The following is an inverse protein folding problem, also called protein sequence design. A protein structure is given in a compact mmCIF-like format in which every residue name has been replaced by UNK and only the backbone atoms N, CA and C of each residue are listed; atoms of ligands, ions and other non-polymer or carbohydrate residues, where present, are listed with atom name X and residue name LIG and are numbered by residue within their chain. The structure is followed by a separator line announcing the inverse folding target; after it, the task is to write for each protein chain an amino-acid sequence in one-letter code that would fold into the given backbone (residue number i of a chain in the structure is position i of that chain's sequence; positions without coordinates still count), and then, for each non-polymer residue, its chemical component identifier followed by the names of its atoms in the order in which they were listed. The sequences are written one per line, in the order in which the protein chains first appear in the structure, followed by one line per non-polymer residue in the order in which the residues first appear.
data_IF_348045217456
#
_entry.id   IF_348045217456
#
_cell.length_a   1.000
_cell.length_b   1.000
_cell.length_c   1.000
_cell.angle_alpha   90.00
_cell.angle_beta   90.00
_cell.angle_gamma   90.00
#
_symmetry.space_group_name_H-M   'P 1'
#
loop_
_entity.id
_entity.type
_entity.pdbx_description
1 polymer ?
#
# COMPACT_ATOMS: atom_id res chain seq x y z
N UNK A 1 -0.07 27.87 10.75
CA UNK A 1 -0.53 26.59 11.04
C UNK A 1 0.20 25.64 10.20
N UNK A 2 1.47 24.94 10.96
CA UNK A 2 1.90 23.64 9.59
C UNK A 2 0.79 22.29 9.99
N UNK A 3 0.21 22.01 9.60
CA UNK A 3 -0.59 20.80 9.57
C UNK A 3 0.51 19.32 9.84
N UNK A 4 0.46 18.71 10.69
CA UNK A 4 1.07 17.55 10.67
C UNK A 4 0.03 16.50 9.63
N UNK A 5 0.59 15.98 8.54
CA UNK A 5 0.27 14.85 7.62
C UNK A 5 0.43 13.64 8.60
N UNK A 6 -1.03 12.74 9.30
CA UNK A 6 -1.11 11.93 9.86
C UNK A 6 -1.69 10.59 8.95
N UNK A 7 -1.66 11.05 7.44
CA UNK A 7 -2.20 9.90 7.10
C UNK A 7 -1.72 8.64 6.40
N UNK A 8 -1.66 7.68 7.26
CA UNK A 8 -0.30 6.50 6.78
C UNK A 8 -0.22 6.05 5.50
N UNK A 9 0.71 5.65 5.10
CA UNK A 9 1.45 5.08 3.74
C UNK A 9 0.17 3.70 3.45
N UNK A 10 0.17 3.26 2.15
CA UNK A 10 -0.25 2.33 2.29
C UNK A 10 0.00 0.94 2.67
N UNK A 11 1.86 0.96 3.09
CA UNK A 11 2.40 0.05 3.27
C UNK A 11 1.87 -0.22 5.21
N UNK A 12 2.17 1.18 5.22
CA UNK A 12 1.40 0.99 7.03
C UNK A 12 -0.22 0.39 7.21
N UNK A 13 -1.23 0.83 6.07
CA UNK A 13 -2.04 -0.15 6.11
C UNK A 13 -1.99 -1.48 6.20
N UNK A 14 -1.32 -1.96 5.19
CA UNK A 14 -1.01 -3.73 5.03
C UNK A 14 -0.89 -3.97 6.46
N UNK A 15 0.36 -3.19 6.38
CA UNK A 15 1.08 -3.74 8.18
C UNK A 15 -0.52 -4.08 9.47
N UNK A 16 -1.32 -3.08 9.56
CA UNK A 16 -2.11 -3.58 10.43
C UNK A 16 -3.25 -4.01 9.78
N UNK A 17 -3.55 -4.50 8.53
CA UNK A 17 -4.33 -5.30 8.08
C UNK A 17 -3.87 -6.86 8.34
N UNK A 18 -2.59 -7.25 7.99
CA UNK A 18 -1.73 -8.41 8.37
C UNK A 18 -1.93 -8.89 10.13
N UNK A 19 -1.88 -7.51 11.10
CA UNK A 19 -1.86 -8.11 12.07
C UNK A 19 -3.04 -7.93 12.45
N UNK A 20 -4.44 -7.52 12.34
CA UNK A 20 -5.50 -8.05 12.78
C UNK A 20 -5.93 -9.25 11.75
N UNK A 21 -5.44 -9.89 10.78
CA UNK A 21 -5.61 -10.77 10.70
C UNK A 21 -5.08 -12.21 11.20
N UNK A 22 -3.76 -12.36 11.74
CA UNK A 22 -3.05 -12.87 12.40
C UNK A 22 -3.61 -13.36 13.75
N UNK A 23 -4.46 -11.35 14.51
CA UNK A 23 -4.85 -11.96 15.62
C UNK A 23 -6.80 -12.19 15.52
N UNK A 24 -6.97 -12.80 14.64
CA UNK A 24 -8.83 -13.01 14.22
C UNK A 24 -9.57 -12.01 14.19
N UNK A 25 -9.34 -10.87 14.48
CA UNK A 25 -10.00 -9.30 13.99
C UNK A 25 -10.71 -9.74 13.03
N UNK A 26 -11.99 -10.50 13.02
CA UNK A 26 -12.75 -10.48 12.12
C UNK A 26 -13.84 -9.42 11.57
N UNK A 27 -14.28 -8.28 12.59
CA UNK A 27 -15.09 -7.66 12.52
C UNK A 27 -13.90 -6.52 12.33
N UNK A 28 -12.84 -6.34 12.66
CA UNK A 28 -12.14 -5.06 12.19
C UNK A 28 -11.78 -5.00 10.32
N UNK A 29 -11.30 -6.39 9.81
CA UNK A 29 -11.06 -6.55 9.02
C UNK A 29 -12.28 -6.31 7.76
N UNK A 30 -13.57 -6.97 7.88
CA UNK A 30 -14.35 -6.38 7.76
C UNK A 30 -15.07 -5.18 7.23
N UNK A 31 -14.63 -4.39 8.32
CA UNK A 31 -14.38 -2.81 8.06
C UNK A 31 -13.04 -2.17 7.12
N UNK A 32 -12.30 -3.03 7.06
CA UNK A 32 -11.14 -2.53 6.24
C UNK A 32 -11.46 -2.83 4.58
N UNK A 33 -12.54 -3.62 4.42
CA UNK A 33 -12.75 -3.89 2.54
C UNK A 33 -12.78 -2.52 2.13
N UNK A 34 -12.86 -2.19 2.12
CA UNK A 34 -12.66 -0.61 1.34
C UNK A 34 -11.44 -0.37 1.02
N UNK A 35 -10.47 -0.26 2.24
CA UNK A 35 -9.13 0.29 1.97
C UNK A 35 -8.40 -1.37 1.13
N UNK A 36 -8.47 -2.22 1.80
CA UNK A 36 -7.94 -3.28 0.96
C UNK A 36 -8.35 -3.56 -0.81
N UNK A 37 -9.70 -3.00 -0.94
CA UNK A 37 -10.18 -3.01 -2.45
C UNK A 37 -9.48 -2.12 -2.93
N UNK A 38 -8.90 -1.01 -2.35
CA UNK A 38 -8.69 0.89 -3.10
C UNK A 38 -7.30 0.28 -3.20
N UNK A 39 -6.71 -0.67 -2.35
CA UNK A 39 -5.38 -0.73 -2.10
C UNK A 39 -3.84 -1.82 -3.80
N UNK A 40 -5.60 -3.18 -3.97
CA UNK A 40 -5.02 -3.83 -4.84
C UNK A 40 -5.69 -3.61 -6.03
N UNK A 41 -6.90 -2.62 -6.13
CA UNK A 41 -6.99 -1.29 -7.51
C UNK A 41 -5.93 -0.83 -8.05
N UNK A 42 -4.78 -0.06 -6.94
CA UNK A 42 -4.06 0.50 -7.33
C UNK A 42 -2.86 -0.02 -7.73
N UNK A 43 -2.56 -1.10 -6.88
CA UNK A 43 -1.62 -2.17 -7.72
C UNK A 43 -1.42 -2.68 -8.89
N UNK A 44 -2.60 -3.04 -9.18
CA UNK A 44 -3.23 -3.34 -10.75
C UNK A 44 -3.10 -1.98 -11.98
N UNK A 45 -3.73 -1.01 -11.54
CA UNK A 45 -3.30 -0.21 -12.28
C UNK A 45 -2.22 0.47 -12.12
N UNK A 46 -0.86 0.58 -11.42
CA UNK A 46 0.53 0.53 -11.81
C UNK A 46 0.91 -0.57 -12.53
N UNK A 47 0.42 -1.71 -12.20
CA UNK A 47 1.36 -3.03 -13.00
C UNK A 47 0.76 -2.60 -14.58
N UNK A 48 -0.63 -2.31 -14.99
CA UNK A 48 -1.00 -2.43 -16.38
C UNK A 48 -0.23 -0.78 -16.95
N UNK A 49 -0.31 0.10 -16.46
CA UNK A 49 0.68 1.37 -17.12
C UNK A 49 2.07 1.64 -16.64
N UNK A 50 2.82 0.64 -16.26
CA UNK A 50 4.25 0.72 -15.83
C UNK A 50 5.59 0.22 -16.65
N UNK A 51 4.52 -0.40 -17.60
CA UNK A 51 5.50 -0.94 -19.16
C UNK A 51 5.51 0.20 -20.04
N UNK A 52 4.37 1.42 -19.73
CA UNK A 52 4.34 2.70 -20.95
C UNK A 52 4.87 4.10 -20.31
N UNK A 53 5.64 3.68 -18.95
CA UNK A 53 6.39 4.42 -18.08
C UNK A 53 7.86 5.23 -18.70
N UNK A 54 8.15 6.09 -19.24
CA UNK A 54 9.45 6.78 -19.04
C UNK A 54 10.14 6.14 -17.91
N UNK A 55 11.80 5.45 -18.74
CA UNK A 55 12.71 4.66 -17.78
C UNK A 55 12.96 5.06 -16.51
N UNK A 56 13.01 6.82 -16.84
CA UNK A 56 13.61 7.44 -15.11
C UNK A 56 12.11 7.41 -13.88
N UNK A 57 10.96 7.57 -14.41
CA UNK A 57 9.69 6.87 -13.55
C UNK A 57 9.15 5.97 -13.46
N UNK A 58 9.67 4.72 -14.03
CA UNK A 58 9.89 2.64 -14.00
C UNK A 58 10.55 3.20 -13.34
N UNK A 59 12.05 3.33 -13.24
CA UNK A 59 13.06 3.33 -11.99
C UNK A 59 12.49 3.84 -10.27
N UNK A 60 11.68 5.14 -10.43
CA UNK A 60 11.60 5.60 -9.71
C UNK A 60 10.05 4.97 -8.75
N UNK A 61 9.04 4.09 -9.35
CA UNK A 61 8.15 3.31 -9.48
C UNK A 61 8.56 2.11 -8.31
N UNK A 62 9.19 1.29 -9.34
CA UNK A 62 10.43 0.31 -9.00
C UNK A 62 11.07 0.33 -7.51
N UNK A 63 12.01 1.44 -7.40
CA UNK A 63 12.26 1.27 -5.99
C UNK A 63 11.31 2.39 -4.46
N UNK A 64 10.18 2.36 -5.42
CA UNK A 64 9.07 3.43 -4.18
C UNK A 64 8.40 1.57 -3.60
N UNK A 65 7.98 1.00 -4.89
CA UNK A 65 7.87 -0.62 -4.69
C UNK A 65 8.60 -1.23 -3.41
N UNK A 66 9.82 -1.38 -4.05
CA UNK A 66 11.14 -2.14 -3.24
C UNK A 66 11.15 -1.42 -1.68
N UNK A 67 10.83 -0.22 -1.49
CA UNK A 67 10.99 0.72 0.04
C UNK A 67 9.44 0.48 0.74
N UNK A 68 8.50 0.56 0.46
CA UNK A 68 7.42 -0.10 0.96
C UNK A 68 6.71 -1.43 0.82
N UNK A 69 8.14 -2.52 0.32
CA UNK A 69 8.00 -3.65 0.41
C UNK A 69 9.07 -3.75 1.99
N UNK A 70 10.24 -3.24 1.84
CA UNK A 70 10.83 -3.11 3.45
C UNK A 70 10.38 -2.81 4.74
N UNK A 71 9.16 -1.91 4.58
CA UNK A 71 8.59 -1.05 5.69
C UNK A 71 7.81 -2.65 5.83
N UNK A 72 7.41 -3.27 5.37
CA UNK A 72 6.49 -4.47 5.69
C UNK A 72 7.26 -5.99 6.38
N UNK A 73 8.67 -5.53 6.08
CA UNK A 73 9.08 -6.82 6.37
C UNK A 73 9.93 -7.52 4.92
N UNK A 74 10.08 -7.29 4.35
CA UNK A 74 10.57 -7.92 2.92
C UNK A 74 11.35 -7.42 2.32
#
# INVERSE_FOLDING_TARGET
MKTIDLTPTWGEIGNIYTRLAESKEVKAIQGMRSEVARAFAAAQALQTIQAQLPDDLNELACKVVAEEMKKQGF
#
